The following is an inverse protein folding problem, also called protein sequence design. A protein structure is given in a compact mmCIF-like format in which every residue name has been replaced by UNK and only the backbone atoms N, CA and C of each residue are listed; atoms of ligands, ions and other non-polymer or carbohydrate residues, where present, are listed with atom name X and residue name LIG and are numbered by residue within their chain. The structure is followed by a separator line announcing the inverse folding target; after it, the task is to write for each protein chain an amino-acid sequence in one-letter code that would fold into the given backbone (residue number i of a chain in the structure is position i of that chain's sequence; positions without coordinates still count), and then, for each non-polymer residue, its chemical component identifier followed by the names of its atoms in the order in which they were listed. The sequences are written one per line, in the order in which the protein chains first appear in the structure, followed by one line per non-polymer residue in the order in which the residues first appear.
data_IF_834781804033
#
_entry.id   IF_834781804033
#
_cell.length_a   1.000
_cell.length_b   1.000
_cell.length_c   1.000
_cell.angle_alpha   90.00
_cell.angle_beta   90.00
_cell.angle_gamma   90.00
#
_symmetry.space_group_name_H-M   'P 1'
#
loop_
_entity.id
_entity.type
_entity.pdbx_description
1 polymer ?
#
# COMPACT_ATOMS: atom_id res chain seq x y z
N UNK A 1 0.07 -39.37 -10.96
CA UNK A 1 0.33 -37.55 -10.25
C UNK A 1 -0.30 -37.26 -9.90
N UNK A 2 -0.40 -36.52 -8.46
CA UNK A 2 -0.91 -35.95 -7.16
C UNK A 2 -1.19 -34.65 -6.81
N UNK A 3 -1.54 -33.95 -7.90
CA UNK A 3 -1.43 -32.29 -7.71
C UNK A 3 -1.91 -32.28 -6.28
N UNK A 4 -1.19 -30.89 -5.30
CA UNK A 4 -1.71 -31.24 -3.68
C UNK A 4 -2.91 -29.67 -4.49
N UNK A 5 -4.04 -30.24 -3.41
CA UNK A 5 -5.64 -29.67 -3.68
C UNK A 5 -5.24 -27.86 -3.80
N UNK A 6 -4.42 -27.07 -3.17
CA UNK A 6 -4.04 -25.96 -2.83
C UNK A 6 -3.36 -25.18 -4.08
N UNK A 7 -2.87 -26.22 -5.09
CA UNK A 7 -1.73 -25.77 -5.88
C UNK A 7 -2.85 -24.80 -7.22
N UNK A 8 -3.89 -25.18 -6.88
CA UNK A 8 -4.59 -24.12 -8.42
C UNK A 8 -4.83 -22.52 -7.54
N UNK A 9 -4.86 -22.87 -6.22
CA UNK A 9 -5.08 -21.03 -6.00
C UNK A 9 -4.34 -20.53 -5.11
N UNK A 10 -2.86 -21.55 -5.08
CA UNK A 10 -1.22 -21.18 -5.08
C UNK A 10 -0.84 -20.24 -6.37
N UNK A 11 -1.21 -20.94 -7.57
CA UNK A 11 -0.61 -20.62 -8.60
C UNK A 11 -1.68 -19.10 -8.97
N UNK A 12 -2.76 -19.07 -8.87
CA UNK A 12 -3.92 -18.24 -8.83
C UNK A 12 -3.33 -16.98 -8.12
N UNK A 13 -2.88 -17.09 -7.05
CA UNK A 13 -2.50 -16.27 -5.89
C UNK A 13 -1.01 -15.65 -6.34
N UNK A 14 -0.22 -15.80 -7.03
CA UNK A 14 0.83 -15.79 -7.56
C UNK A 14 1.17 -14.84 -8.80
N UNK A 15 0.08 -15.28 -10.13
CA UNK A 15 -0.20 -15.01 -11.18
C UNK A 15 -0.89 -13.60 -11.08
N UNK A 16 -1.77 -13.04 -10.19
CA UNK A 16 -2.25 -11.43 -10.30
C UNK A 16 -1.10 -10.77 -9.37
N UNK A 17 0.36 -10.27 -9.21
CA UNK A 17 0.46 -9.27 -8.86
C UNK A 17 1.69 -8.65 -10.68
N UNK A 18 0.90 -8.23 -10.68
CA UNK A 18 1.50 -6.76 -11.98
C UNK A 18 2.24 -5.78 -10.43
N UNK A 19 2.98 -5.97 -9.82
CA UNK A 19 3.21 -5.19 -8.97
C UNK A 19 4.01 -3.77 -9.90
N UNK A 20 4.29 -2.45 -9.17
CA UNK A 20 3.12 -1.74 -9.01
C UNK A 20 3.51 -0.27 -8.49
N UNK A 21 4.08 0.51 -9.69
CA UNK A 21 4.93 1.45 -9.50
C UNK A 21 4.73 2.41 -8.91
N UNK A 22 3.44 3.40 -9.16
CA UNK A 22 2.23 4.45 -8.11
C UNK A 22 2.28 3.42 -7.17
N UNK A 23 1.84 2.54 -6.70
CA UNK A 23 1.51 2.14 -5.04
C UNK A 23 2.91 2.21 -4.04
N UNK A 24 3.84 1.32 -4.91
CA UNK A 24 5.43 1.87 -4.14
C UNK A 24 6.19 2.78 -4.16
N UNK A 25 6.23 3.86 -5.36
CA UNK A 25 5.83 5.52 -5.06
C UNK A 25 5.49 6.01 -4.10
N UNK A 26 4.05 5.79 -3.96
CA UNK A 26 2.79 6.03 -3.18
C UNK A 26 3.72 5.34 -1.48
N UNK A 27 4.04 4.57 -1.38
CA UNK A 27 4.14 3.68 -0.53
C UNK A 27 5.45 4.22 0.29
N UNK A 28 6.96 4.45 -0.41
CA UNK A 28 7.99 5.15 -0.29
C UNK A 28 7.65 6.59 0.38
N UNK A 29 6.58 7.50 -0.49
CA UNK A 29 6.06 8.98 -0.29
C UNK A 29 5.50 8.60 1.21
N UNK A 30 4.81 7.80 1.63
CA UNK A 30 4.20 7.66 2.60
C UNK A 30 5.08 7.78 4.21
N UNK A 31 6.13 6.66 4.01
CA UNK A 31 7.23 6.49 4.81
C UNK A 31 8.10 7.64 4.86
N UNK A 32 8.43 8.36 4.33
CA UNK A 32 9.13 9.43 4.26
C UNK A 32 7.79 10.49 4.62
N UNK A 33 7.32 10.64 4.52
CA UNK A 33 6.36 11.71 5.29
C UNK A 33 6.17 11.17 7.13
N UNK A 34 5.90 9.96 7.19
CA UNK A 34 5.64 9.60 8.33
C UNK A 34 6.88 9.48 9.13
N UNK A 35 8.04 9.01 8.62
CA UNK A 35 9.62 9.94 9.41
C UNK A 35 10.12 10.99 9.65
N UNK A 36 9.38 11.67 8.80
CA UNK A 36 9.60 13.44 9.30
C UNK A 36 8.73 13.58 10.04
N UNK A 37 7.89 13.16 10.51
CA UNK A 37 6.07 13.51 11.17
C UNK A 37 7.04 12.85 12.44
N UNK A 38 7.97 12.13 12.53
CA UNK A 38 8.36 11.28 14.23
C UNK A 38 7.39 10.09 14.70
N UNK A 39 6.82 9.49 13.27
CA UNK A 39 5.76 8.67 13.25
C UNK A 39 4.46 8.87 13.98
N UNK A 40 4.25 10.23 14.52
CA UNK A 40 2.94 10.76 15.21
C UNK A 40 2.17 11.14 14.10
N UNK A 41 2.32 11.16 12.36
CA UNK A 41 1.55 11.48 11.41
C UNK A 41 0.35 10.22 10.88
N UNK A 42 -0.73 10.44 11.76
CA UNK A 42 -1.95 10.06 11.36
C UNK A 42 -2.89 9.84 10.36
N UNK A 43 -3.57 8.45 9.92
CA UNK A 43 -3.98 8.63 8.45
C UNK A 43 -4.27 9.60 7.99
N UNK A 44 -5.26 10.55 8.88
CA UNK A 44 -6.16 11.73 8.37
C UNK A 44 -4.88 12.75 7.93
N UNK A 45 -3.71 13.02 8.97
CA UNK A 45 -3.12 13.76 7.88
C UNK A 45 -2.44 13.51 6.93
N UNK A 46 -2.31 12.27 7.04
CA UNK A 46 -1.33 11.52 5.99
C UNK A 46 -2.31 12.25 4.66
N UNK A 47 -3.44 12.14 4.36
CA UNK A 47 -4.52 12.01 3.53
C UNK A 47 -4.41 13.50 2.84
N UNK A 48 -4.41 14.33 4.21
CA UNK A 48 -4.08 15.85 4.06
C UNK A 48 -2.93 15.90 3.02
N UNK A 49 -1.42 15.59 3.53
CA UNK A 49 -0.83 15.98 2.85
C UNK A 49 0.03 15.32 1.64
N UNK A 50 -0.67 14.14 1.71
CA UNK A 50 -0.71 13.75 -0.01
C UNK A 50 -1.51 14.52 -0.99
N UNK A 51 -2.68 15.01 -0.87
CA UNK A 51 -3.47 15.81 -1.49
C UNK A 51 -2.69 16.88 -1.62
N UNK A 52 -2.03 17.87 -0.93
CA UNK A 52 -1.19 18.93 -1.19
C UNK A 52 -0.21 18.64 -1.50
N UNK A 53 0.14 17.55 -2.05
CA UNK A 53 1.34 17.03 -2.85
C UNK A 53 0.63 16.49 -4.57
N UNK A 54 -0.73 17.12 -4.69
CA UNK A 54 -1.66 16.39 -5.59
C UNK A 54 -1.68 14.84 -5.79
N UNK A 55 -1.62 13.83 -5.21
CA UNK A 55 -2.16 12.89 -4.65
C UNK A 55 -4.07 13.10 -4.47
N UNK A 56 -4.46 12.01 -5.45
CA UNK A 56 -5.86 12.03 -5.62
C UNK A 56 -6.43 10.67 -4.61
N UNK A 57 -6.29 10.79 -3.25
CA UNK A 57 -5.90 9.22 -2.45
C UNK A 57 -6.95 10.22 -1.15
N UNK A 58 -7.67 8.84 -1.18
CA UNK A 58 -8.57 8.64 0.01
C UNK A 58 -8.17 7.87 1.35
N UNK A 59 -8.97 8.43 2.40
CA UNK A 59 -8.71 7.74 4.07
C UNK A 59 -8.85 6.33 4.23
N UNK A 60 -9.69 5.40 3.55
CA UNK A 60 -9.42 4.06 3.36
C UNK A 60 -8.29 3.51 2.84
N UNK A 61 -7.83 3.85 1.14
CA UNK A 61 -6.52 3.57 0.81
C UNK A 61 -5.55 4.06 1.67
N UNK A 62 -5.01 4.92 2.45
CA UNK A 62 -4.03 5.24 2.86
C UNK A 62 -4.12 4.01 4.24
N UNK A 63 -5.08 3.78 4.89
CA UNK A 63 -5.23 3.09 6.17
C UNK A 63 -5.29 1.27 5.71
N UNK A 64 -5.38 1.14 4.79
CA UNK A 64 -5.07 -0.28 3.84
C UNK A 64 -3.72 -0.05 3.68
N UNK A 65 -2.45 0.72 3.14
CA UNK A 65 -1.61 0.80 2.76
C UNK A 65 -0.69 1.14 4.13
N UNK A 66 -1.17 1.82 5.21
CA UNK A 66 -0.50 2.08 6.50
C UNK A 66 -0.28 0.54 7.29
N UNK A 67 -1.66 -0.34 7.14
CA UNK A 67 -1.84 -1.41 7.83
C UNK A 67 -1.47 -2.53 7.84
N UNK A 68 -0.83 -2.71 5.88
CA UNK A 68 0.26 -3.76 5.45
C UNK A 68 1.35 -3.09 5.26
N UNK A 69 1.89 -2.69 6.37
CA UNK A 69 3.68 -2.36 6.03
C UNK A 69 4.30 -3.82 6.05
#
# INVERSE_FOLDING_TARGET
MSVHRGSYYDWKRQTVKPLPTTEALLRQRMTELFKVSRQSMGSRRMVARLREEGYIIGRYRVRKLMINK
#
